data_IF_175863930162
#
_entry.id   IF_175863930162
#
_cell.length_a   1.000
_cell.length_b   1.000
_cell.length_c   1.000
_cell.angle_alpha   90.00
_cell.angle_beta   90.00
_cell.angle_gamma   90.00
#
_symmetry.space_group_name_H-M   'P 1'
#
loop_
_entity.id
_entity.type
_entity.pdbx_description
1 polymer ?
#
# COMPACT_ATOMS: atom_id res chain seq x y z
N UNK A 1 0.70 -7.79 -4.10
CA UNK A 1 0.11 -6.72 -4.35
C UNK A 1 -0.99 -6.36 -5.46
N UNK A 2 -1.35 -6.93 -6.63
CA UNK A 2 -2.70 -7.03 -7.80
C UNK A 2 -3.73 -6.64 -7.07
N UNK A 3 -3.84 -8.12 -6.36
CA UNK A 3 -5.08 -8.27 -5.64
C UNK A 3 -6.07 -7.15 -4.69
N UNK A 4 -5.31 -6.66 -3.88
CA UNK A 4 -6.07 -5.99 -3.02
C UNK A 4 -7.05 -4.69 -3.75
N UNK A 5 -6.30 -4.32 -5.28
CA UNK A 5 -6.73 -3.16 -5.70
C UNK A 5 -7.84 -3.51 -6.68
N UNK A 6 -7.97 -4.47 -6.75
CA UNK A 6 -8.81 -5.47 -7.98
C UNK A 6 -10.07 -6.09 -6.80
N UNK A 7 -9.68 -6.71 -5.80
CA UNK A 7 -10.60 -6.86 -4.44
C UNK A 7 -11.54 -5.29 -4.19
N UNK A 8 -11.11 -4.21 -3.87
CA UNK A 8 -11.38 -3.37 -3.63
C UNK A 8 -12.44 -2.95 -5.10
N UNK A 9 -12.15 -2.56 -5.81
CA UNK A 9 -12.63 -2.28 -6.92
C UNK A 9 -13.85 -3.43 -7.49
N UNK A 10 -13.47 -4.76 -7.06
CA UNK A 10 -14.88 -5.12 -7.57
C UNK A 10 -15.81 -5.65 -6.07
N UNK A 11 -15.27 -4.91 -4.56
CA UNK A 11 -16.31 -4.96 -3.59
C UNK A 11 -16.72 -3.57 -3.61
N UNK A 12 -15.99 -2.53 -4.25
CA UNK A 12 -16.91 -1.21 -4.50
C UNK A 12 -18.68 -1.41 -4.85
N UNK A 13 -18.15 -2.08 -6.35
CA UNK A 13 -19.11 -2.52 -7.33
C UNK A 13 -20.34 -3.06 -6.92
N UNK A 14 -19.83 -4.19 -6.57
CA UNK A 14 -20.93 -5.40 -5.55
C UNK A 14 -21.64 -4.75 -4.60
N UNK A 15 -21.19 -3.77 -3.74
CA UNK A 15 -22.05 -2.85 -2.44
C UNK A 15 -22.27 -1.92 -2.48
N UNK A 16 -22.20 -1.29 -3.93
CA UNK A 16 -23.06 0.12 -4.44
C UNK A 16 -22.52 1.20 -3.71
N UNK A 17 -21.34 0.81 -2.77
CA UNK A 17 -21.00 2.05 -1.94
C UNK A 17 -19.37 2.09 -2.38
N UNK A 18 -18.90 2.85 -1.78
CA UNK A 18 -17.01 2.99 -1.27
C UNK A 18 -16.91 2.56 -0.62
N UNK A 19 -15.65 1.09 -0.47
CA UNK A 19 -15.30 0.10 0.72
C UNK A 19 -14.17 1.23 0.64
N UNK A 20 -13.84 1.52 2.39
CA UNK A 20 -12.40 1.90 2.57
C UNK A 20 -11.71 0.62 2.51
N UNK A 21 -10.52 0.54 1.65
CA UNK A 21 -9.74 -0.65 2.05
C UNK A 21 -8.00 -0.02 2.00
N UNK A 22 -7.13 -1.09 3.03
CA UNK A 22 -5.61 -0.37 3.21
C UNK A 22 -4.85 -1.38 3.17
N UNK A 23 -3.69 -1.10 2.67
CA UNK A 23 -2.60 -2.86 2.50
C UNK A 23 -1.91 -2.08 3.44
N UNK A 24 -1.61 -3.39 4.53
CA UNK A 24 -0.28 -3.47 5.31
C UNK A 24 0.32 -4.63 4.64
N UNK A 25 1.64 -4.37 4.69
CA UNK A 25 2.91 -5.42 3.90
C UNK A 25 3.72 -5.54 4.87
N UNK A 26 4.49 -6.78 5.07
CA UNK A 26 5.13 -6.99 5.17
C UNK A 26 6.14 -7.29 4.28
N UNK A 27 7.62 -6.51 4.26
CA UNK A 27 8.75 -6.30 2.81
C UNK A 27 9.16 -7.68 2.85
N UNK A 28 9.28 -8.96 2.23
CA UNK A 28 9.48 -9.84 1.52
C UNK A 28 11.18 -9.35 1.09
N UNK A 29 12.39 -9.76 2.17
CA UNK A 29 13.57 -9.85 1.77
C UNK A 29 14.32 -10.61 0.63
N UNK A 30 14.20 -10.93 -0.77
CA UNK A 30 14.65 -11.72 -1.33
C UNK A 30 15.85 -11.47 -1.56
N UNK A 31 16.47 -12.76 -1.36
CA UNK A 31 17.59 -12.93 -1.66
C UNK A 31 17.97 -13.11 -3.02
N UNK A 32 19.33 -12.19 -3.68
CA UNK A 32 19.11 -12.41 -4.59
C UNK A 32 21.36 -12.38 -4.64
N UNK A 33 21.32 -13.97 -4.51
CA UNK A 33 22.76 -14.40 -4.88
C UNK A 33 23.34 -14.10 -3.14
N UNK A 34 24.88 -14.42 -2.91
CA UNK A 34 25.61 -14.45 -1.94
C UNK A 34 25.26 -12.75 -0.74
N UNK A 35 25.02 -11.71 -1.80
CA UNK A 35 25.19 -10.51 -1.31
C UNK A 35 24.02 -9.35 -1.99
N UNK A 36 23.66 -9.39 -2.59
CA UNK A 36 22.13 -8.78 -2.64
C UNK A 36 20.87 -9.32 -2.33
N UNK A 37 20.18 -7.84 -1.69
CA UNK A 37 18.69 -7.63 -0.95
C UNK A 37 18.19 -6.85 -2.11
N UNK A 38 16.94 -8.13 -2.61
CA UNK A 38 16.42 -7.22 -3.25
C UNK A 38 14.24 -7.30 -2.86
N UNK A 39 13.79 -6.25 -2.90
CA UNK A 39 12.97 -6.06 -2.50
C UNK A 39 11.34 -6.78 -3.57
N UNK A 40 10.72 -7.28 -3.15
CA UNK A 40 9.49 -7.67 -4.22
C UNK A 40 8.67 -6.90 -4.73
N UNK A 41 9.21 -5.43 -4.02
CA UNK A 41 7.82 -4.22 -4.61
C UNK A 41 8.07 -3.93 -5.62
N UNK A 42 7.12 -4.38 -6.85
CA UNK A 42 7.33 -3.44 -7.88
C UNK A 42 6.71 -2.23 -8.37
N UNK A 43 7.44 -1.26 -8.04
CA UNK A 43 7.14 -0.07 -8.55
C UNK A 43 5.99 0.86 -9.04
N UNK A 44 6.53 0.41 -10.21
CA UNK A 44 5.73 0.75 -11.44
C UNK A 44 4.18 0.27 -11.74
N UNK A 45 4.32 -0.56 -11.21
CA UNK A 45 3.09 -1.73 -11.33
C UNK A 45 2.02 -1.15 -10.04
N UNK A 46 2.49 -0.99 -9.28
CA UNK A 46 1.75 -0.52 -7.64
C UNK A 46 1.56 1.29 -8.48
N UNK A 47 1.85 1.53 -9.02
CA UNK A 47 1.77 3.27 -9.50
C UNK A 47 0.64 3.31 -10.50
N UNK A 48 0.68 2.24 -11.69
CA UNK A 48 -0.34 2.07 -12.50
C UNK A 48 -1.59 1.40 -11.90
N UNK A 49 -1.66 0.47 -10.95
CA UNK A 49 -2.60 0.20 -10.42
C UNK A 49 -3.59 1.56 -9.49
N UNK A 50 -2.55 2.29 -8.72
CA UNK A 50 -3.23 3.16 -7.80
C UNK A 50 -3.33 4.42 -8.90
N UNK A 51 -3.13 4.95 -10.00
CA UNK A 51 -3.14 6.10 -10.39
C UNK A 51 -4.15 5.52 -11.60
N UNK A 52 -4.83 4.20 -11.85
CA UNK A 52 -5.36 4.23 -13.52
C UNK A 52 -6.93 2.70 -12.79
N UNK A 53 -6.51 1.89 -11.74
CA UNK A 53 -7.13 0.90 -10.82
C UNK A 53 -8.18 1.53 -10.14
N UNK A 54 -7.51 1.78 -8.98
CA UNK A 54 -8.48 2.66 -7.96
C UNK A 54 -7.13 2.84 -6.64
N UNK A 55 -7.67 3.29 -6.08
CA UNK A 55 -6.55 4.64 -4.96
C UNK A 55 -7.14 4.02 -3.42
N UNK A 56 -6.08 3.19 -3.02
CA UNK A 56 -6.31 2.46 -1.56
C UNK A 56 -6.41 4.16 -0.44
N UNK A 57 -6.80 3.74 0.27
CA UNK A 57 -6.80 4.90 1.90
C UNK A 57 -5.37 5.22 2.57
N UNK A 58 -4.70 3.69 2.04
CA UNK A 58 -3.46 3.65 2.75
C UNK A 58 -2.76 2.90 2.16
N UNK A 59 -1.12 2.52 2.33
CA UNK A 59 -0.27 1.67 2.08
C UNK A 59 1.06 1.54 3.08
N UNK A 60 0.92 0.62 3.78
CA UNK A 60 1.72 0.56 5.06
C UNK A 60 2.70 -0.51 5.16
N UNK A 61 3.97 -0.29 5.39
CA UNK A 61 4.83 -1.41 5.72
C UNK A 61 5.66 -1.48 6.96
N UNK A 62 5.84 -2.55 7.51
CA UNK A 62 6.46 -3.20 8.66
C UNK A 62 7.92 -2.58 8.52
N UNK A 63 8.34 -3.22 7.35
CA UNK A 63 9.77 -2.86 6.92
C UNK A 63 9.83 -2.15 5.61
N UNK A 64 10.09 -0.78 5.49
CA UNK A 64 9.56 -0.05 4.25
C UNK A 64 11.03 -0.57 3.02
N UNK A 65 10.79 -0.80 1.60
CA UNK A 65 12.08 -1.01 0.75
C UNK A 65 12.80 0.24 0.49
N UNK A 66 14.04 0.19 0.72
CA UNK A 66 14.58 1.14 0.33
C UNK A 66 14.39 2.08 -1.04
N UNK A 67 13.79 1.16 -1.41
CA UNK A 67 13.88 2.08 -3.53
C UNK A 67 12.32 2.69 -2.87
N UNK A 68 11.71 3.07 -2.22
CA UNK A 68 10.29 3.78 -1.98
C UNK A 68 11.05 5.32 -1.41
N UNK A 69 11.89 5.56 -0.73
CA UNK A 69 12.83 6.65 -0.40
C UNK A 69 13.24 7.08 -1.28
N UNK A 70 13.60 6.72 -2.45
CA UNK A 70 14.23 7.27 -3.41
C UNK A 70 13.04 8.10 -4.41
N UNK A 71 11.92 7.30 -4.59
CA UNK A 71 11.21 7.73 -5.46
C UNK A 71 9.15 8.85 -5.53
N UNK A 72 8.83 8.47 -6.48
CA UNK A 72 7.24 9.28 -6.42
C UNK A 72 6.61 8.13 -5.39
N UNK A 73 7.07 7.06 -4.72
CA UNK A 73 6.13 6.42 -4.41
C UNK A 73 5.59 6.71 -2.94
N UNK A 74 6.95 7.82 -2.22
CA UNK A 74 6.94 7.94 -0.73
C UNK A 74 5.39 8.83 -0.38
N UNK A 75 4.40 9.21 -1.42
CA UNK A 75 3.25 10.08 -1.34
C UNK A 75 2.53 8.59 -0.71
N UNK A 76 2.78 7.31 -1.59
CA UNK A 76 1.57 6.58 -0.95
C UNK A 76 1.87 5.61 -0.32
N UNK A 77 3.42 5.45 0.06
CA UNK A 77 3.57 4.58 0.94
C UNK A 77 3.87 4.75 2.08
N UNK A 78 3.68 4.43 3.32
CA UNK A 78 4.07 5.14 4.74
C UNK A 78 4.22 3.79 5.55
N UNK A 79 5.25 4.18 6.96
CA UNK A 79 5.54 3.36 7.78
C UNK A 79 3.94 2.80 8.37
N UNK A 80 4.46 1.23 9.10
CA UNK A 80 3.43 1.12 9.78
C UNK A 80 2.89 1.81 10.98
N UNK A 81 4.26 2.27 11.17
CA UNK A 81 4.05 2.91 12.72
C UNK A 81 2.69 4.18 12.68
N UNK A 82 2.93 4.71 11.43
CA UNK A 82 1.82 5.94 10.92
C UNK A 82 0.10 5.89 11.34
N UNK A 83 0.53 4.16 10.71
CA UNK A 83 -1.01 3.87 10.85
C UNK A 83 -1.63 3.62 12.27
N UNK A 84 -1.25 2.97 13.10
CA UNK A 84 -1.18 2.90 14.51
C UNK A 84 -1.11 4.43 15.24
N UNK A 85 -0.39 5.31 15.06
CA UNK A 85 -0.48 6.79 15.70
C UNK A 85 -1.62 7.77 14.83
N UNK A 86 -1.46 7.42 13.61
CA UNK A 86 -2.44 8.98 13.74
C UNK A 86 -3.51 8.23 12.37
N UNK A 87 -3.46 7.60 11.03
CA UNK A 87 -4.55 6.85 9.81
C UNK A 87 -5.22 6.35 10.67
N UNK A 88 -5.62 5.66 11.65
CA UNK A 88 -6.44 4.35 11.67
C UNK A 88 -7.53 5.23 12.44
N UNK A 89 -6.84 6.47 13.09
CA UNK A 89 -8.33 6.85 13.85
C UNK A 89 -8.82 8.23 13.01
N UNK A 90 -8.35 8.76 11.89
CA UNK A 90 -8.75 8.97 11.14
C UNK A 90 -9.70 8.74 10.42
N UNK A 91 -9.73 7.19 10.13
CA UNK A 91 -10.38 6.10 8.86
C UNK A 91 -12.02 5.67 9.95
N UNK A 92 -11.15 5.29 11.11
CA UNK A 92 -12.32 5.29 11.47
C UNK A 92 -13.59 6.50 12.28
N UNK A 93 -12.83 7.38 12.70
CA UNK A 93 -13.52 9.03 12.85
C UNK A 93 -13.31 9.69 11.58
N UNK A 94 -14.38 9.80 10.73
CA UNK A 94 -14.11 10.70 9.33
C UNK A 94 -15.42 11.61 9.57
N UNK A 95 -15.96 12.13 10.60
CA UNK A 95 -16.28 13.31 11.04
C UNK A 95 -15.56 14.27 11.84
N UNK A 96 -14.49 14.03 12.10
CA UNK A 96 -13.55 14.93 12.99
C UNK A 96 -12.18 15.24 12.00
#
# INVERSE_FOLDING_TARGET
MGKIFVDKLLMSKFVKHKVKIIGIFLNDVQRKQEDKVSSTLVSNLFLVYTKFLTRLEGVYYVDIPYRVKDSSLEKYIFPFSKFISEDIWKLLNPEV
#
